data_IF_443148850756
#
_entry.id   IF_443148850756
#
_cell.length_a   1.000
_cell.length_b   1.000
_cell.length_c   1.000
_cell.angle_alpha   90.00
_cell.angle_beta   90.00
_cell.angle_gamma   90.00
#
_symmetry.space_group_name_H-M   'P 1'
#
loop_
_entity.id
_entity.type
_entity.pdbx_description
1 polymer ?
#
# COMPACT_ATOMS: atom_id res chain seq x y z
N UNK A 1 -16.95 -8.93 1.74
CA UNK A 1 -15.69 -8.75 2.30
C UNK A 1 -14.45 -8.04 1.74
N UNK A 2 -15.07 -7.80 0.18
CA UNK A 2 -14.08 -6.89 -0.69
C UNK A 2 -14.06 -5.25 0.05
N UNK A 3 -15.12 -4.98 0.44
CA UNK A 3 -15.71 -3.43 0.97
C UNK A 3 -14.51 -3.27 2.22
N UNK A 4 -14.73 -4.42 3.08
CA UNK A 4 -13.88 -3.82 4.52
C UNK A 4 -12.86 -3.74 3.95
N UNK A 5 -12.65 -4.26 3.12
CA UNK A 5 -10.49 -4.45 2.40
C UNK A 5 -10.44 -2.96 2.26
N UNK A 6 -10.95 -2.37 1.41
CA UNK A 6 -10.95 -1.22 0.45
C UNK A 6 -11.08 -0.10 2.03
N UNK A 7 -11.95 0.36 1.94
CA UNK A 7 -11.87 0.71 3.83
C UNK A 7 -10.75 0.82 4.66
N UNK A 8 -10.21 -0.23 4.95
CA UNK A 8 -9.03 -0.55 5.50
C UNK A 8 -7.82 0.06 5.04
N UNK A 9 -7.41 -0.19 3.42
CA UNK A 9 -6.40 0.41 2.99
C UNK A 9 -6.74 1.74 2.63
N UNK A 10 -8.06 2.35 2.54
CA UNK A 10 -8.37 3.80 2.52
C UNK A 10 -7.54 4.49 4.30
N UNK A 11 -8.02 3.84 4.99
CA UNK A 11 -8.04 4.37 6.33
C UNK A 11 -6.05 4.33 6.44
N UNK A 12 -5.71 2.91 5.81
CA UNK A 12 -4.30 3.20 6.01
C UNK A 12 -3.39 4.48 5.19
N UNK A 13 -3.69 4.85 4.06
CA UNK A 13 -3.50 5.76 3.12
C UNK A 13 -3.64 7.21 3.93
N UNK A 14 -4.63 7.51 5.10
CA UNK A 14 -4.79 8.39 6.13
C UNK A 14 -3.47 8.68 7.31
N UNK A 15 -2.74 7.36 6.71
CA UNK A 15 -1.72 7.30 7.88
C UNK A 15 -0.57 8.33 7.71
N UNK A 16 -0.68 8.23 6.16
CA UNK A 16 0.33 8.97 5.24
C UNK A 16 -0.15 9.66 4.34
N UNK A 17 -0.54 11.53 4.72
CA UNK A 17 -1.42 11.94 4.10
C UNK A 17 -0.88 12.83 2.67
N UNK A 18 0.15 11.78 2.03
CA UNK A 18 0.62 12.66 0.97
C UNK A 18 0.01 12.41 -0.06
N UNK A 19 -0.28 11.19 -0.11
CA UNK A 19 -0.99 10.98 -1.94
C UNK A 19 -2.47 10.16 -1.27
N UNK A 20 -3.57 10.76 -1.49
CA UNK A 20 -4.90 9.67 -1.50
C UNK A 20 -4.84 8.86 -2.51
N UNK A 21 -5.60 7.46 -2.15
CA UNK A 21 -5.72 6.80 -3.36
C UNK A 21 -4.35 6.01 -3.62
N UNK A 22 -2.68 5.92 -2.68
CA UNK A 22 -1.39 5.75 -3.12
C UNK A 22 -1.80 3.91 -3.05
N UNK A 23 -2.45 3.19 -2.11
CA UNK A 23 -2.24 2.33 -2.16
C UNK A 23 -3.03 1.89 -3.47
N UNK A 24 -4.30 1.66 -3.77
CA UNK A 24 -4.89 1.72 -4.53
C UNK A 24 -4.26 1.90 -6.08
N UNK A 25 -3.91 2.31 -6.49
CA UNK A 25 -3.35 2.79 -7.31
C UNK A 25 -1.85 1.82 -7.34
N UNK A 26 -1.07 1.68 -6.69
CA UNK A 26 0.08 0.79 -6.81
C UNK A 26 -0.65 -0.77 -6.88
N UNK A 27 -1.48 -1.08 -5.84
CA UNK A 27 -1.67 -2.34 -6.08
C UNK A 27 -2.24 -2.63 -7.44
N UNK A 28 -3.08 -1.40 -8.31
CA UNK A 28 -3.74 -1.25 -9.90
C UNK A 28 -2.30 -1.90 -10.81
N UNK A 29 -1.62 -1.00 -10.93
CA UNK A 29 -0.15 -1.13 -11.34
C UNK A 29 1.06 -2.45 -11.22
N UNK A 30 0.96 -2.88 -10.05
CA UNK A 30 1.26 -4.10 -9.94
C UNK A 30 0.47 -5.70 -10.69
N UNK A 31 -0.80 -5.61 -10.83
CA UNK A 31 -1.96 -6.31 -10.90
C UNK A 31 -1.50 -5.83 -12.94
N UNK A 32 -1.31 -4.87 -13.46
CA UNK A 32 -1.65 -5.04 -15.08
C UNK A 32 -0.04 -5.15 -14.86
N UNK A 33 1.43 -5.02 -14.37
CA UNK A 33 2.53 -5.85 -14.91
C UNK A 33 2.35 -7.35 -14.05
N UNK A 34 2.03 -7.95 -13.28
CA UNK A 34 1.65 -9.01 -13.14
C UNK A 34 0.78 -9.92 -14.53
N UNK A 35 -0.73 -9.09 -14.76
CA UNK A 35 -1.25 -9.50 -15.66
C UNK A 35 0.10 -9.53 -17.30
N UNK A 36 0.66 -8.73 -17.50
CA UNK A 36 1.35 -8.58 -18.70
C UNK A 36 2.60 -9.68 -18.81
N UNK A 37 2.96 -10.11 -17.50
CA UNK A 37 3.72 -11.84 -17.32
C UNK A 37 3.31 -13.14 -18.09
N UNK A 38 1.88 -12.83 -18.41
CA UNK A 38 1.23 -14.15 -18.56
C UNK A 38 1.63 -15.23 -18.11
N UNK A 39 2.44 -15.01 -16.42
CA UNK A 39 2.95 -15.99 -15.62
C UNK A 39 1.86 -16.21 -14.38
N UNK A 40 1.49 -15.40 -14.49
CA UNK A 40 0.24 -15.09 -12.88
C UNK A 40 -1.24 -15.64 -13.10
N UNK A 41 -1.56 -17.18 -12.61
CA UNK A 41 -2.94 -16.93 -12.36
C UNK A 41 -4.05 -16.31 -11.66
N UNK A 42 -5.20 -15.61 -11.44
CA UNK A 42 -5.92 -15.13 -11.25
C UNK A 42 -6.28 -15.05 -9.47
N UNK A 43 -5.82 -15.58 -8.77
CA UNK A 43 -5.24 -16.08 -7.48
C UNK A 43 -3.80 -15.46 -6.90
N UNK A 44 -3.24 -15.60 -7.49
CA UNK A 44 -1.75 -14.92 -7.86
C UNK A 44 -2.03 -12.94 -7.94
N UNK A 45 -2.75 -12.84 -8.91
CA UNK A 45 -2.92 -11.66 -9.53
C UNK A 45 -3.50 -11.02 -8.03
N UNK A 46 -5.09 -11.59 -7.55
CA UNK A 46 -5.72 -10.93 -6.60
C UNK A 46 -4.71 -10.54 -5.29
N UNK A 47 -3.94 -11.98 -4.64
CA UNK A 47 -2.45 -11.82 -3.79
C UNK A 47 -2.02 -10.25 -3.72
N UNK A 48 -1.15 -10.13 -5.04
CA UNK A 48 -0.53 -8.85 -5.38
C UNK A 48 -1.70 -7.63 -5.31
N UNK A 49 -3.23 -7.38 -5.76
CA UNK A 49 -4.13 -6.78 -5.18
C UNK A 49 -4.10 -6.68 -4.31
N UNK A 50 -3.75 -7.43 -2.93
CA UNK A 50 -4.13 -7.42 -1.91
C UNK A 50 -2.51 -6.58 -1.21
N UNK A 51 -1.03 -7.69 -1.84
CA UNK A 51 -0.24 -6.84 -1.39
C UNK A 51 0.06 -5.28 -1.45
N UNK A 52 -0.26 -5.04 -2.58
CA UNK A 52 -0.08 -3.09 -3.06
C UNK A 52 -1.05 -2.97 -1.72
N UNK A 53 -2.21 -2.72 -1.89
CA UNK A 53 -3.39 -2.48 -1.00
C UNK A 53 -2.89 -2.38 0.42
N UNK A 54 -2.00 -3.27 0.78
CA UNK A 54 -1.40 -3.21 2.83
C UNK A 54 -0.07 -3.12 2.90
N UNK A 55 0.61 -2.99 1.38
CA UNK A 55 2.10 -2.98 1.39
C UNK A 55 2.61 -2.46 3.08
N UNK A 56 2.45 -1.37 2.88
CA UNK A 56 2.43 0.12 3.90
C UNK A 56 2.23 -0.37 5.41
N UNK A 57 1.26 -1.44 5.82
CA UNK A 57 0.60 -1.73 6.87
C UNK A 57 1.39 -1.49 8.17
N UNK A 58 2.96 -1.54 8.12
CA UNK A 58 3.60 -1.44 9.52
C UNK A 58 4.02 0.08 9.40
N UNK A 59 3.47 0.86 8.29
CA UNK A 59 4.09 2.40 8.91
C UNK A 59 2.84 2.69 10.41
N UNK A 60 2.00 1.82 10.67
CA UNK A 60 0.83 2.13 11.76
C UNK A 60 1.45 1.93 13.15
N UNK A 61 2.62 1.41 12.80
CA UNK A 61 3.77 1.65 14.31
C UNK A 61 4.79 2.29 14.09
N UNK A 62 4.98 3.74 13.22
CA UNK A 62 5.91 4.30 13.60
C UNK A 62 5.20 5.09 14.50
N UNK A 63 6.21 6.39 15.04
CA UNK A 63 6.18 7.28 15.22
C UNK A 63 5.81 8.49 14.15
N UNK A 64 4.34 9.32 15.01
CA UNK A 64 4.51 10.71 14.48
C UNK A 64 5.49 11.29 13.74
N UNK A 65 6.92 11.83 14.11
CA UNK A 65 7.83 12.37 14.38
C UNK A 65 8.72 11.65 13.01
N UNK A 66 8.59 10.54 12.82
CA UNK A 66 9.50 9.51 11.44
C UNK A 66 8.04 9.73 10.18
N UNK A 67 7.23 9.15 11.09
CA UNK A 67 6.00 9.16 9.31
C UNK A 67 5.66 10.65 8.70
N UNK A 68 6.59 11.06 7.32
CA UNK A 68 5.96 12.54 6.60
C UNK A 68 6.79 13.30 7.77
N UNK A 69 8.27 13.28 8.10
CA UNK A 69 9.11 13.95 8.41
C UNK A 69 10.22 14.96 7.51
N UNK A 70 9.13 16.18 7.38
CA UNK A 70 10.24 17.22 6.26
C UNK A 70 11.50 17.54 6.49
N UNK A 71 12.41 16.36 5.87
CA UNK A 71 13.88 16.37 5.32
C UNK A 71 14.20 14.78 5.68
N UNK A 72 15.63 14.58 5.75
CA UNK A 72 16.07 13.45 5.82
C UNK A 72 15.86 12.84 7.34
N UNK A 73 15.80 11.46 7.33
CA UNK A 73 15.44 10.90 8.65
C UNK A 73 17.01 10.72 9.05
N UNK A 74 17.11 10.89 10.98
CA UNK A 74 18.99 10.61 11.42
C UNK A 74 18.87 9.22 11.80
N UNK A 75 19.95 8.75 12.44
CA UNK A 75 20.35 7.34 12.28
C UNK A 75 19.60 5.99 13.00
N UNK A 76 18.32 7.12 14.49
CA UNK A 76 18.55 6.50 15.39
C UNK A 76 15.91 6.77 15.11
N UNK A 77 16.12 7.04 14.06
CA UNK A 77 14.72 7.29 13.16
C UNK A 77 14.31 5.69 12.39
#
# INVERSE_FOLDING_TARGET
MRLVCVLLARELDLVDYEVLDHGARVAHIAVQLGRATRRLDDAQLHGLHLAGLYHDLGKLKLPKATVNKPGPLDIDE
#
